data_IF_441823989981
#
_entry.id   IF_441823989981
#
_cell.length_a   1.000
_cell.length_b   1.000
_cell.length_c   1.000
_cell.angle_alpha   90.00
_cell.angle_beta   90.00
_cell.angle_gamma   90.00
#
_symmetry.space_group_name_H-M   'P 1'
#
loop_
_entity.id
_entity.type
_entity.pdbx_description
1 polymer ?
#
# COMPACT_ATOMS: atom_id res chain seq x y z
N UNK A 1 21.31 34.49 -33.97
CA UNK A 1 21.42 32.96 -33.73
C UNK A 1 21.20 33.17 -32.14
N UNK A 2 19.99 33.79 -31.46
CA UNK A 2 19.75 33.86 -30.28
C UNK A 2 19.72 32.59 -29.11
N UNK A 3 20.70 32.60 -28.08
CA UNK A 3 20.84 31.14 -27.31
C UNK A 3 19.72 30.55 -26.66
N UNK A 4 19.26 29.43 -27.19
CA UNK A 4 18.38 28.53 -26.38
C UNK A 4 19.59 27.83 -25.40
N UNK A 5 19.17 28.51 -24.20
CA UNK A 5 19.25 27.55 -22.55
C UNK A 5 18.90 26.31 -22.85
N UNK A 6 20.00 25.47 -22.73
CA UNK A 6 20.20 23.94 -22.99
C UNK A 6 19.55 23.64 -21.41
N UNK A 7 18.43 23.02 -21.03
CA UNK A 7 18.07 23.03 -20.03
C UNK A 7 16.45 23.54 -19.34
N UNK A 8 15.84 23.84 -19.83
CA UNK A 8 14.62 24.68 -19.51
C UNK A 8 13.34 23.42 -19.46
N UNK A 9 13.86 22.08 -19.89
CA UNK A 9 12.81 20.91 -20.03
C UNK A 9 13.44 19.85 -19.30
N UNK A 10 14.59 20.20 -19.04
CA UNK A 10 15.14 18.52 -17.60
C UNK A 10 13.60 18.70 -16.45
N UNK A 11 13.22 17.77 -16.85
CA UNK A 11 12.07 16.81 -15.69
C UNK A 11 13.17 16.29 -14.46
N UNK A 12 12.58 17.48 -13.36
CA UNK A 12 13.47 17.08 -12.13
C UNK A 12 12.89 16.17 -11.65
N UNK A 13 13.35 15.10 -11.34
CA UNK A 13 13.30 13.58 -10.90
C UNK A 13 12.89 13.80 -9.27
N UNK A 14 11.82 13.71 -8.71
CA UNK A 14 11.49 13.71 -7.20
C UNK A 14 11.51 12.38 -6.45
N UNK A 15 12.26 12.50 -5.79
CA UNK A 15 12.08 10.81 -4.56
C UNK A 15 10.16 10.67 -4.09
N UNK A 16 9.73 9.65 -4.01
CA UNK A 16 9.02 8.93 -3.77
C UNK A 16 8.55 9.83 -1.84
N UNK A 17 7.62 10.74 -2.13
CA UNK A 17 6.63 10.98 -0.45
C UNK A 17 5.93 10.75 -0.42
N UNK A 18 5.75 9.92 0.69
CA UNK A 18 4.33 8.72 0.83
C UNK A 18 3.85 9.91 1.87
N UNK A 19 2.68 9.86 1.80
CA UNK A 19 1.43 10.91 2.11
C UNK A 19 1.34 10.32 3.55
N UNK A 20 0.99 11.36 4.69
CA UNK A 20 1.27 11.34 5.93
C UNK A 20 -0.28 10.01 6.30
N UNK A 21 -1.37 10.38 5.94
CA UNK A 21 -2.60 9.21 5.55
C UNK A 21 -2.04 7.92 5.00
N UNK A 22 -1.14 7.42 4.37
CA UNK A 22 -0.81 6.20 3.90
C UNK A 22 0.12 5.91 5.13
N UNK A 23 0.91 6.47 5.51
CA UNK A 23 1.78 5.90 6.60
C UNK A 23 0.95 5.77 8.32
N UNK A 24 -0.15 6.64 8.12
CA UNK A 24 -0.85 5.65 9.44
C UNK A 24 -1.81 4.94 9.20
N UNK A 25 -2.53 4.61 7.79
CA UNK A 25 -2.95 3.94 7.65
C UNK A 25 -4.68 3.89 7.67
N UNK A 26 -5.08 3.21 7.40
CA UNK A 26 -6.71 2.97 7.08
C UNK A 26 -7.19 1.75 7.43
N UNK A 27 -8.37 1.37 7.67
CA UNK A 27 -9.29 0.34 7.94
C UNK A 27 -9.61 0.06 6.44
N UNK A 28 -9.44 -1.01 6.00
CA UNK A 28 -10.50 -1.64 4.63
C UNK A 28 -10.65 -2.99 4.79
N UNK A 29 -11.45 -3.55 3.90
CA UNK A 29 -11.84 -4.98 3.74
C UNK A 29 -11.18 -5.26 2.58
N UNK A 30 -10.07 -6.84 3.01
CA UNK A 30 -9.68 -7.64 2.09
C UNK A 30 -10.66 -8.57 1.97
N UNK A 31 -10.78 -8.97 0.83
CA UNK A 31 -11.97 -10.16 -0.12
C UNK A 31 -11.16 -10.65 -0.92
N UNK A 32 -11.55 -11.78 -1.35
CA UNK A 32 -10.72 -12.44 -2.83
C UNK A 32 -12.34 -13.15 -3.50
N UNK A 33 -11.76 -13.05 -4.97
CA UNK A 33 -13.16 -13.68 -5.61
C UNK A 33 -12.98 -15.38 -5.57
N UNK A 34 -11.81 -16.15 -5.50
CA UNK A 34 -11.72 -17.26 -5.75
C UNK A 34 -13.41 -18.37 -4.41
N UNK A 35 -13.44 -19.10 -4.65
CA UNK A 35 -15.28 -19.63 -4.25
C UNK A 35 -14.90 -20.11 -2.88
N UNK A 36 -13.06 -20.66 -2.79
CA UNK A 36 -12.75 -21.50 -1.73
C UNK A 36 -12.21 -20.10 -1.02
N UNK A 37 -12.13 -18.89 -0.85
CA UNK A 37 -11.55 -17.85 -0.25
C UNK A 37 -12.59 -17.75 1.02
N UNK A 38 -11.68 -17.67 2.44
CA UNK A 38 -12.43 -16.97 3.75
C UNK A 38 -13.07 -15.91 3.50
N UNK A 39 -14.16 -15.96 4.32
CA UNK A 39 -14.77 -14.21 4.86
C UNK A 39 -14.24 -13.19 4.33
N UNK A 40 -14.59 -12.12 3.83
CA UNK A 40 -14.07 -10.77 3.65
C UNK A 40 -13.43 -10.12 5.44
N UNK A 41 -12.42 -9.55 5.32
CA UNK A 41 -11.31 -9.54 6.19
C UNK A 41 -11.04 -8.33 6.68
N UNK A 42 -11.36 -8.20 7.84
CA UNK A 42 -11.09 -6.61 8.21
C UNK A 42 -9.50 -6.35 8.47
N UNK A 43 -8.76 -5.07 7.72
CA UNK A 43 -7.21 -5.26 7.61
C UNK A 43 -7.03 -3.48 8.09
N UNK A 44 -6.01 -3.31 8.66
CA UNK A 44 -5.10 -1.95 8.85
C UNK A 44 -4.07 -2.12 7.35
N UNK A 45 -4.31 -0.98 6.89
CA UNK A 45 -3.35 -1.02 5.55
C UNK A 45 -3.11 0.03 5.31
N UNK A 46 -1.31 0.33 5.33
CA UNK A 46 -0.41 0.99 5.66
C UNK A 46 0.76 0.84 4.70
N UNK A 47 1.62 1.97 4.24
CA UNK A 47 2.51 2.33 3.50
C UNK A 47 4.06 2.60 4.53
N UNK A 48 4.76 2.11 3.94
CA UNK A 48 6.61 2.25 4.56
C UNK A 48 6.76 3.47 4.25
N UNK A 49 7.29 4.18 5.02
CA UNK A 49 7.59 6.26 4.77
C UNK A 49 8.73 5.99 3.65
N UNK A 50 9.59 5.05 3.05
CA UNK A 50 10.66 5.40 1.82
C UNK A 50 9.33 4.87 0.82
N UNK A 51 8.51 4.47 0.76
CA UNK A 51 6.85 3.79 -0.46
C UNK A 51 7.48 2.79 -0.94
N UNK A 52 8.43 1.77 -0.73
CA UNK A 52 8.94 0.25 -1.06
C UNK A 52 7.61 -0.70 -0.42
N UNK A 53 7.21 -0.98 0.32
CA UNK A 53 6.09 -1.68 0.77
C UNK A 53 4.54 -1.50 1.19
N UNK A 54 3.35 -1.98 0.59
CA UNK A 54 2.31 -1.79 1.16
C UNK A 54 1.75 -3.22 1.90
N UNK A 55 1.65 -3.08 3.09
CA UNK A 55 1.68 -4.14 4.35
C UNK A 55 0.18 -4.00 5.22
N UNK A 56 -0.39 -4.85 5.55
CA UNK A 56 -1.72 -4.86 6.23
C UNK A 56 -1.31 -5.46 7.47
N UNK A 57 -2.21 -5.56 8.42
CA UNK A 57 -2.55 -6.11 9.76
C UNK A 57 -3.98 -6.63 10.01
N UNK A 58 -4.39 -7.67 11.10
CA UNK A 58 -5.51 -7.81 10.81
C UNK A 58 -5.68 -9.24 9.76
N UNK A 59 -6.86 -9.83 9.95
CA UNK A 59 -7.72 -10.43 9.50
C UNK A 59 -7.62 -12.19 10.52
N UNK A 60 -8.40 -13.14 9.90
CA UNK A 60 -8.93 -14.12 11.09
C UNK A 60 -7.73 -14.83 11.29
N UNK A 61 -7.44 -14.55 12.48
CA UNK A 61 -6.51 -15.85 13.46
C UNK A 61 -7.38 -17.24 13.11
N UNK A 62 -6.36 -17.70 11.88
CA UNK A 62 -7.34 -19.30 12.01
C UNK A 62 -6.69 -20.06 13.45
N UNK A 63 -7.81 -19.90 14.44
CA UNK A 63 -7.81 -21.07 14.94
C UNK A 63 -8.70 -21.86 14.37
N UNK A 64 -7.92 -22.82 14.27
CA UNK A 64 -8.42 -24.08 14.45
C UNK A 64 -8.86 -25.19 15.44
N UNK A 65 -9.62 -24.70 16.34
CA UNK A 65 -10.26 -25.55 16.86
C UNK A 65 -10.82 -27.11 16.78
N UNK A 66 -9.99 -27.86 15.94
CA UNK A 66 -10.77 -29.23 15.60
C UNK A 66 -10.15 -29.93 15.29
N UNK A 67 -9.21 -30.17 16.69
CA UNK A 67 -8.73 -31.63 17.14
C UNK A 67 -9.45 -31.71 18.49
N UNK A 68 -10.63 -32.09 18.98
CA UNK A 68 -11.04 -33.12 20.03
C UNK A 68 -12.14 -34.04 19.21
#
# INVERSE_FOLDING_TARGET
MAGAKPGVHALQLKPVSVHEALKKGGKFIKWDEEPNSGPPTLVTLKVDPDGFFLYWTGGPRQLNPLYF
#
